data_IF_829380371360
#
_entry.id   IF_829380371360
#
_cell.length_a   1.000
_cell.length_b   1.000
_cell.length_c   1.000
_cell.angle_alpha   90.00
_cell.angle_beta   90.00
_cell.angle_gamma   90.00
#
_symmetry.space_group_name_H-M   'P 1'
#
loop_
_entity.id
_entity.type
_entity.pdbx_description
1 polymer ?
#
# COMPACT_ATOMS: atom_id res chain seq x y z
N UNK A 1 -30.51 -15.63 -21.24
CA UNK A 1 -29.30 -16.16 -22.12
C UNK A 1 -27.86 -16.76 -20.98
N UNK A 2 -27.46 -17.39 -21.49
CA UNK A 2 -26.16 -18.19 -20.68
C UNK A 2 -25.54 -17.65 -19.07
N UNK A 3 -26.07 -18.21 -18.03
CA UNK A 3 -25.44 -18.38 -16.66
C UNK A 3 -23.90 -18.46 -17.28
N UNK A 4 -22.87 -17.83 -17.28
CA UNK A 4 -21.14 -18.14 -17.04
C UNK A 4 -20.82 -18.82 -15.82
N UNK A 5 -21.39 -20.20 -15.93
CA UNK A 5 -21.16 -20.63 -14.69
C UNK A 5 -19.46 -21.20 -14.97
N UNK A 6 -18.69 -20.20 -14.50
CA UNK A 6 -17.27 -20.41 -14.16
C UNK A 6 -16.97 -21.41 -12.61
N UNK A 7 -17.29 -22.60 -13.44
CA UNK A 7 -16.80 -23.83 -12.44
C UNK A 7 -16.03 -24.95 -13.08
N UNK A 8 -14.75 -23.98 -12.99
CA UNK A 8 -13.53 -25.15 -13.28
C UNK A 8 -12.42 -24.81 -12.35
N UNK A 9 -12.51 -26.01 -11.57
CA UNK A 9 -11.44 -26.17 -10.16
C UNK A 9 -11.39 -25.48 -8.84
N UNK A 10 -12.35 -25.89 -8.14
CA UNK A 10 -12.79 -25.88 -7.08
C UNK A 10 -11.90 -27.08 -6.28
N UNK A 11 -10.95 -26.53 -5.84
CA UNK A 11 -10.05 -27.57 -5.25
C UNK A 11 -11.19 -28.74 -4.19
N UNK A 12 -11.06 -30.33 -4.29
CA UNK A 12 -11.70 -30.50 -3.54
C UNK A 12 -11.30 -31.13 -1.85
N UNK A 13 -11.85 -30.40 -1.24
CA UNK A 13 -11.50 -30.17 0.31
C UNK A 13 -13.09 -29.29 0.66
N UNK A 14 -12.63 -28.79 1.93
CA UNK A 14 -13.73 -28.70 2.85
C UNK A 14 -13.83 -26.87 2.83
N UNK A 15 -14.68 -26.21 2.80
CA UNK A 15 -15.01 -25.10 2.99
C UNK A 15 -14.28 -24.27 4.31
N UNK A 16 -13.43 -23.79 3.90
CA UNK A 16 -12.64 -22.72 5.40
C UNK A 16 -13.44 -21.25 5.41
N UNK A 17 -12.92 -20.52 6.25
CA UNK A 17 -13.08 -19.08 6.90
C UNK A 17 -11.41 -18.87 7.08
N UNK A 18 -11.08 -17.51 6.67
CA UNK A 18 -9.42 -16.66 7.28
C UNK A 18 -9.81 -15.90 8.20
N UNK A 19 -9.46 -15.48 8.98
CA UNK A 19 -9.52 -14.42 9.72
C UNK A 19 -8.15 -14.06 9.82
N UNK A 20 -7.93 -12.53 9.10
CA UNK A 20 -6.34 -12.12 8.60
C UNK A 20 -6.31 -10.29 9.28
N UNK A 21 -5.40 -10.70 10.18
CA UNK A 21 -4.93 -9.41 10.38
C UNK A 21 -4.02 -8.98 9.83
N UNK A 22 -3.41 -7.23 9.53
CA UNK A 22 -2.94 -6.87 8.99
C UNK A 22 -1.66 -6.13 9.51
N UNK A 23 0.06 -6.83 9.21
CA UNK A 23 0.75 -7.05 9.86
C UNK A 23 1.15 -5.23 9.11
N UNK A 24 2.28 -4.53 10.11
CA UNK A 24 2.61 -3.34 9.91
C UNK A 24 4.06 -3.54 8.64
N UNK A 25 3.80 -4.00 7.74
CA UNK A 25 4.43 -4.66 6.42
C UNK A 25 3.68 -4.64 5.41
N UNK A 26 2.02 -4.54 5.45
CA UNK A 26 1.18 -4.86 5.09
C UNK A 26 0.78 -6.54 4.75
N UNK A 27 1.22 -7.23 5.63
CA UNK A 27 1.23 -8.85 5.35
C UNK A 27 0.48 -9.50 6.10
N UNK A 28 -0.28 -10.42 5.17
CA UNK A 28 -1.71 -11.07 5.82
C UNK A 28 -1.21 -12.33 6.88
N UNK A 29 -1.58 -11.51 7.86
CA UNK A 29 -1.09 -13.14 9.51
C UNK A 29 -3.04 -13.20 9.79
N UNK A 30 -3.30 -14.69 10.16
CA UNK A 30 -4.25 -15.35 10.73
C UNK A 30 -4.22 -16.71 11.03
N UNK A 31 -5.70 -17.09 10.96
CA UNK A 31 -5.72 -18.78 10.98
C UNK A 31 -7.10 -18.97 10.21
N UNK A 32 -6.69 -20.03 9.15
CA UNK A 32 -7.63 -20.73 8.68
C UNK A 32 -8.73 -21.67 9.53
N UNK A 33 -9.97 -21.36 9.96
CA UNK A 33 -10.87 -22.43 10.46
C UNK A 33 -11.89 -22.78 9.73
N UNK A 34 -12.23 -24.13 9.97
CA UNK A 34 -13.18 -24.98 9.29
C UNK A 34 -14.93 -24.04 9.65
N UNK A 35 -15.52 -23.80 7.89
CA UNK A 35 -16.39 -23.09 7.91
C UNK A 35 -17.55 -23.06 9.10
N UNK A 36 -17.56 -24.57 9.54
CA UNK A 36 -18.87 -25.33 10.65
C UNK A 36 -18.16 -24.41 11.83
N UNK A 37 -16.89 -24.03 12.41
CA UNK A 37 -16.49 -23.50 13.05
C UNK A 37 -16.81 -21.63 12.90
N UNK A 38 -17.06 -21.25 12.18
CA UNK A 38 -16.78 -20.09 11.88
C UNK A 38 -17.75 -19.33 13.12
N UNK A 39 -18.83 -19.60 13.82
CA UNK A 39 -19.08 -19.11 15.08
C UNK A 39 -18.19 -18.44 16.09
N UNK A 40 -17.11 -18.84 16.36
CA UNK A 40 -15.97 -18.79 17.22
C UNK A 40 -15.55 -16.98 16.71
N UNK A 41 -15.21 -16.90 15.13
CA UNK A 41 -14.75 -16.12 14.45
C UNK A 41 -15.76 -14.90 15.04
N UNK A 42 -17.21 -14.88 15.08
CA UNK A 42 -17.68 -13.83 15.49
C UNK A 42 -18.13 -13.56 16.48
N UNK A 43 -18.12 -14.50 17.32
CA UNK A 43 -18.02 -14.42 18.89
C UNK A 43 -16.35 -13.68 19.37
N UNK A 44 -15.74 -13.55 18.50
CA UNK A 44 -14.31 -12.48 19.14
C UNK A 44 -13.99 -13.44 19.62
N UNK A 45 -13.74 -14.88 19.58
CA UNK A 45 -12.99 -16.11 20.15
C UNK A 45 -11.69 -16.73 19.64
N UNK A 46 -11.71 -15.99 18.68
CA UNK A 46 -10.21 -15.98 17.79
C UNK A 46 -9.38 -15.34 18.54
N UNK A 47 -8.27 -16.29 19.22
CA UNK A 47 -6.87 -15.45 19.57
C UNK A 47 -5.71 -15.53 18.90
N UNK A 48 -5.02 -14.63 19.16
CA UNK A 48 -3.53 -14.65 18.24
C UNK A 48 -2.50 -14.59 19.06
N UNK A 49 -1.48 -14.58 19.06
CA UNK A 49 -0.13 -14.00 19.80
C UNK A 49 -0.44 -12.82 19.40
N UNK A 50 0.22 -11.77 20.51
CA UNK A 50 0.31 -10.42 20.57
C UNK A 50 1.73 -9.94 19.33
N UNK A 51 2.57 -10.77 19.52
CA UNK A 51 3.92 -10.04 18.72
C UNK A 51 3.72 -10.47 17.03
N UNK A 52 2.37 -11.08 16.84
CA UNK A 52 1.97 -11.63 15.35
C UNK A 52 1.67 -9.82 15.03
N UNK A 53 1.69 -8.66 15.66
CA UNK A 53 1.40 -7.49 15.02
C UNK A 53 3.28 -6.72 15.20
N UNK A 54 3.63 -7.27 15.59
CA UNK A 54 5.60 -6.42 15.96
C UNK A 54 6.26 -7.09 14.84
N UNK A 55 5.87 -8.20 13.95
CA UNK A 55 7.08 -8.63 13.17
C UNK A 55 7.71 -7.59 12.05
N UNK A 56 8.70 -8.15 12.05
CA UNK A 56 9.31 -7.60 11.02
C UNK A 56 9.37 -8.42 9.88
N UNK A 57 10.02 -7.73 8.70
CA UNK A 57 9.92 -8.19 7.06
C UNK A 57 10.58 -9.59 6.86
N UNK A 58 11.17 -10.42 7.93
CA UNK A 58 11.58 -11.57 7.88
C UNK A 58 10.47 -12.76 8.29
N UNK A 59 9.53 -11.78 9.46
CA UNK A 59 9.00 -12.51 10.25
C UNK A 59 9.25 -12.60 12.01
N UNK A 60 10.40 -12.08 12.17
CA UNK A 60 10.71 -11.87 13.38
C UNK A 60 10.04 -11.34 14.37
N UNK A 61 9.58 -12.01 15.48
CA UNK A 61 8.84 -11.22 16.77
C UNK A 61 9.34 -10.12 17.06
N UNK A 62 10.89 -9.61 16.88
CA UNK A 62 11.55 -8.65 17.79
C UNK A 62 11.32 -8.42 19.08
N UNK A 63 10.80 -9.82 20.06
CA UNK A 63 11.30 -9.57 21.31
C UNK A 63 12.79 -8.66 22.14
N UNK A 64 13.61 -8.47 21.37
CA UNK A 64 14.34 -7.84 21.58
C UNK A 64 14.06 -6.12 21.36
N UNK A 65 13.22 -5.43 21.12
CA UNK A 65 12.48 -4.45 21.22
C UNK A 65 11.38 -4.22 21.46
N UNK A 66 10.19 -5.34 21.73
CA UNK A 66 9.15 -5.54 21.94
C UNK A 66 8.56 -5.92 23.64
N UNK A 67 9.79 -6.60 23.77
CA UNK A 67 9.63 -7.78 24.74
C UNK A 67 8.33 -8.01 25.36
N UNK A 68 7.78 -8.54 24.19
CA UNK A 68 6.24 -9.71 24.12
C UNK A 68 6.39 -10.66 23.59
N UNK A 69 7.16 -11.24 22.98
CA UNK A 69 7.72 -12.84 23.00
C UNK A 69 8.09 -13.70 24.53
N UNK A 70 9.64 -13.85 24.51
CA UNK A 70 9.74 -14.74 25.12
C UNK A 70 9.67 -13.83 26.55
N UNK A 71 10.07 -12.66 26.55
CA UNK A 71 10.54 -11.80 27.57
C UNK A 71 8.82 -12.00 28.59
N UNK A 72 7.92 -12.20 28.38
CA UNK A 72 6.40 -11.98 28.86
C UNK A 72 5.30 -13.23 28.49
N UNK A 73 5.82 -14.14 27.43
CA UNK A 73 5.31 -15.40 27.47
C UNK A 73 4.24 -14.98 26.08
N UNK A 74 4.22 -13.97 25.29
CA UNK A 74 3.01 -13.62 23.85
C UNK A 74 1.65 -14.12 24.26
N UNK A 75 1.41 -13.00 25.26
CA UNK A 75 -0.46 -12.76 25.83
C UNK A 75 -0.77 -12.90 24.06
N UNK A 76 -2.09 -13.85 24.21
CA UNK A 76 -2.79 -14.07 23.17
C UNK A 76 -3.82 -12.69 23.12
N UNK A 77 -4.32 -12.27 22.14
CA UNK A 77 -4.84 -11.01 22.19
C UNK A 77 -6.36 -11.53 20.88
N UNK A 78 -6.98 -10.71 21.63
CA UNK A 78 -8.23 -10.53 21.27
C UNK A 78 -8.51 -9.93 19.70
N UNK A 79 -8.84 -11.02 18.47
CA UNK A 79 -8.71 -10.83 17.02
C UNK A 79 -10.81 -10.33 17.00
N UNK A 80 -10.83 -9.11 16.78
CA UNK A 80 -12.29 -8.86 16.60
C UNK A 80 -12.82 -8.92 14.79
N UNK A 81 -13.60 -9.27 14.28
CA UNK A 81 -13.86 -8.97 12.63
C UNK A 81 -14.52 -8.38 12.43
N UNK A 82 -14.49 -7.81 11.75
CA UNK A 82 -15.25 -6.74 10.94
C UNK A 82 -16.05 -7.39 9.75
N UNK A 83 -17.48 -7.34 9.76
CA UNK A 83 -18.38 -8.19 9.14
C UNK A 83 -18.15 -7.25 7.16
N UNK A 84 -18.03 -6.01 7.58
CA UNK A 84 -17.83 -5.16 6.35
C UNK A 84 -16.61 -5.76 5.56
N UNK A 85 -15.54 -6.20 5.86
CA UNK A 85 -14.79 -6.97 5.01
C UNK A 85 -14.99 -8.34 4.81
N UNK A 86 -16.18 -9.04 5.07
CA UNK A 86 -15.92 -10.20 4.31
C UNK A 86 -16.21 -10.88 3.29
N UNK A 87 -15.31 -11.27 2.66
CA UNK A 87 -15.28 -11.41 1.49
C UNK A 87 -15.13 -13.08 0.84
N UNK A 88 -15.91 -13.59 -0.07
CA UNK A 88 -15.33 -14.64 -0.95
C UNK A 88 -14.06 -15.72 -0.96
N UNK A 89 -13.21 -16.73 -1.16
CA UNK A 89 -12.29 -16.42 -1.53
C UNK A 89 -12.16 -17.69 -3.15
N UNK A 90 -12.66 -17.10 -3.80
CA UNK A 90 -12.75 -17.76 -5.23
C UNK A 90 -11.53 -18.63 -5.60
N UNK A 91 -10.45 -18.83 -5.17
CA UNK A 91 -9.30 -19.71 -5.45
C UNK A 91 -9.36 -20.94 -4.14
N UNK A 92 -10.16 -20.83 -3.32
CA UNK A 92 -10.27 -21.92 -2.47
C UNK A 92 -11.73 -22.82 -2.49
N UNK A 93 -12.25 -23.83 -1.69
CA UNK A 93 -13.30 -25.07 -1.85
C UNK A 93 -14.28 -23.50 -1.66
N UNK A 94 -15.29 -24.66 -2.63
CA UNK A 94 -16.59 -23.37 -2.61
C UNK A 94 -17.45 -23.17 -1.84
N UNK A 95 -17.92 -22.30 -1.19
CA UNK A 95 -18.30 -21.81 0.19
C UNK A 95 -17.11 -21.19 1.35
N UNK A 96 -15.90 -20.85 0.81
CA UNK A 96 -14.66 -20.29 1.41
C UNK A 96 -14.68 -18.91 1.56
N UNK A 97 -14.53 -18.42 2.75
CA UNK A 97 -14.49 -16.51 3.38
C UNK A 97 -13.39 -16.24 3.51
N UNK A 98 -12.78 -15.09 3.77
CA UNK A 98 -11.78 -14.34 4.04
C UNK A 98 -12.55 -13.12 5.07
N UNK A 99 -12.16 -12.46 5.87
CA UNK A 99 -12.40 -11.55 7.08
C UNK A 99 -11.70 -10.72 7.59
N UNK A 100 -11.36 -9.31 7.36
CA UNK A 100 -10.22 -8.45 8.42
C UNK A 100 -10.88 -8.26 9.55
N UNK A 101 -9.37 -8.73 10.61
CA UNK A 101 -10.14 -8.25 11.86
C UNK A 101 -8.98 -7.41 12.55
N UNK A 102 -9.01 -7.04 13.45
CA UNK A 102 -8.11 -6.05 14.33
C UNK A 102 -8.06 -6.73 15.52
N UNK A 103 -6.98 -6.75 16.35
CA UNK A 103 -6.42 -7.10 17.44
C UNK A 103 -6.53 -6.34 18.72
N UNK A 104 -7.20 -6.90 19.47
CA UNK A 104 -7.95 -5.64 21.05
C UNK A 104 -6.95 -6.12 22.30
N UNK A 105 -6.56 -5.58 22.25
CA UNK A 105 -5.75 -5.49 24.69
C UNK A 105 -6.82 -6.06 25.20
N UNK A 106 -6.81 -6.39 26.57
CA UNK A 106 -7.07 -7.08 27.47
C UNK A 106 -8.74 -6.16 27.64
N UNK A 107 -8.14 -4.82 27.75
CA UNK A 107 -9.22 -4.26 28.05
C UNK A 107 -10.20 -3.54 27.10
N UNK A 108 -10.11 -4.21 25.95
CA UNK A 108 -11.24 -4.41 24.90
C UNK A 108 -10.58 -3.16 23.98
N UNK A 109 -9.98 -2.05 23.89
CA UNK A 109 -9.54 -0.92 23.48
C UNK A 109 -8.83 -1.96 22.38
N UNK A 110 -8.47 -1.30 20.78
CA UNK A 110 -8.01 -1.59 19.58
C UNK A 110 -6.31 -1.06 20.21
N UNK A 111 -5.48 -2.60 19.60
CA UNK A 111 -4.09 -2.39 19.65
C UNK A 111 -3.93 -1.33 19.00
N UNK A 112 -2.26 -0.97 20.09
CA UNK A 112 -1.79 0.46 19.19
C UNK A 112 -1.25 -0.30 18.20
N UNK A 113 -0.59 -1.29 17.97
CA UNK A 113 0.46 -1.83 16.99
C UNK A 113 -0.58 -1.84 15.11
N UNK A 114 -1.76 -1.92 16.11
CA UNK A 114 -2.69 -2.25 14.76
C UNK A 114 -2.95 -1.16 13.35
N UNK A 115 -2.26 -1.36 12.19
CA UNK A 115 -2.65 -0.25 11.20
C UNK A 115 -3.84 0.14 10.91
N UNK A 116 -5.23 -1.30 11.04
CA UNK A 116 -6.34 -0.59 10.43
C UNK A 116 -6.94 -0.11 11.69
N UNK A 117 -6.37 0.00 12.90
CA UNK A 117 -7.19 0.67 13.96
C UNK A 117 -6.40 2.35 14.24
N UNK A 118 -4.84 2.37 13.77
CA UNK A 118 -4.25 3.45 13.63
C UNK A 118 -4.56 4.91 12.35
N UNK A 119 -5.43 4.03 11.29
CA UNK A 119 -5.80 4.50 10.20
C UNK A 119 -7.99 4.87 10.73
N UNK A 120 -8.28 4.22 11.49
CA UNK A 120 -9.75 4.12 12.11
C UNK A 120 -9.80 5.71 12.64
N UNK A 121 -8.39 5.82 13.53
CA UNK A 121 -8.30 6.80 14.60
C UNK A 121 -8.27 8.38 13.80
N UNK A 122 -7.39 8.29 12.97
CA UNK A 122 -7.21 9.43 12.11
C UNK A 122 -8.70 9.94 11.27
N UNK A 123 -9.50 8.49 10.64
CA UNK A 123 -10.62 9.05 10.50
C UNK A 123 -12.23 9.92 11.12
N UNK A 124 -11.74 9.28 12.38
CA UNK A 124 -12.12 9.51 13.68
C UNK A 124 -12.01 11.26 13.71
N UNK A 125 -10.64 12.08 13.29
CA UNK A 125 -10.42 13.30 13.88
C UNK A 125 -11.43 13.82 12.71
N UNK A 126 -11.60 13.37 11.70
CA UNK A 126 -12.31 13.91 10.13
C UNK A 126 -14.39 13.88 10.50
N UNK A 127 -14.74 13.31 11.26
CA UNK A 127 -15.88 12.93 11.58
C UNK A 127 -16.27 13.74 12.59
N UNK A 128 -15.17 13.93 13.35
CA UNK A 128 -15.25 15.43 14.33
C UNK A 128 -15.31 16.43 13.99
N UNK A 129 -14.86 17.06 12.94
CA UNK A 129 -15.09 17.93 12.02
C UNK A 129 -16.25 17.91 11.07
N UNK A 130 -16.98 16.81 10.82
CA UNK A 130 -18.19 16.78 10.31
C UNK A 130 -17.84 16.56 8.45
N UNK A 131 -16.80 16.00 8.33
CA UNK A 131 -15.74 15.76 7.10
C UNK A 131 -15.91 14.20 7.02
N UNK A 132 -15.72 13.84 5.77
CA UNK A 132 -15.36 12.76 5.46
C UNK A 132 -14.22 12.61 4.13
N UNK A 133 -13.07 11.65 4.56
CA UNK A 133 -12.31 11.61 3.52
C UNK A 133 -13.15 10.36 2.13
N UNK A 134 -12.87 10.72 0.94
CA UNK A 134 -12.89 10.25 -0.35
C UNK A 134 -11.64 9.82 -0.80
N UNK A 135 -11.18 8.83 -1.04
CA UNK A 135 -10.12 8.18 -1.66
C UNK A 135 -10.25 7.22 -2.48
N UNK A 136 -9.29 6.94 -3.06
CA UNK A 136 -9.01 6.06 -4.33
C UNK A 136 -7.59 5.91 -4.12
N UNK A 137 -7.14 4.46 -4.78
CA UNK A 137 -5.71 4.17 -4.67
C UNK A 137 -5.47 3.61 -6.48
N UNK A 138 -4.51 3.51 -7.00
CA UNK A 138 -3.93 3.26 -8.21
C UNK A 138 -2.63 2.21 -7.95
N UNK A 139 -2.64 1.07 -7.72
CA UNK A 139 -1.89 0.15 -7.35
C UNK A 139 -1.41 -0.35 -8.50
N UNK A 140 -0.03 -0.08 -8.95
CA UNK A 140 0.82 -0.89 -9.56
C UNK A 140 1.64 -2.32 -8.99
N UNK A 141 1.76 -2.97 -9.75
CA UNK A 141 2.31 -4.22 -9.47
C UNK A 141 2.99 -4.99 -10.60
N UNK A 142 3.99 -6.14 -10.71
CA UNK A 142 4.64 -7.11 -11.80
C UNK A 142 4.12 -8.47 -11.38
N UNK A 143 4.02 -8.68 -12.96
CA UNK A 143 3.87 -9.63 -13.18
C UNK A 143 4.85 -10.82 -13.84
N UNK A 144 5.76 -12.02 -12.92
CA UNK A 144 6.90 -12.47 -13.40
C UNK A 144 6.63 -13.54 -13.52
N UNK A 145 7.98 -14.61 -14.24
CA UNK A 145 8.43 -15.92 -14.15
C UNK A 145 8.47 -16.82 -12.86
N UNK A 146 8.24 -17.97 -12.65
CA UNK A 146 8.38 -18.46 -11.30
C UNK A 146 9.55 -18.80 -10.73
N UNK A 147 10.93 -18.97 -11.77
CA UNK A 147 12.03 -19.31 -12.55
C UNK A 147 12.83 -18.47 -11.23
N UNK A 148 12.64 -17.32 -10.41
CA UNK A 148 13.70 -16.44 -9.69
C UNK A 148 13.75 -16.94 -8.20
N UNK A 149 13.20 -17.91 -8.27
CA UNK A 149 13.56 -19.22 -7.06
C UNK A 149 14.83 -19.91 -7.42
N UNK A 150 15.54 -20.11 -8.52
CA UNK A 150 16.47 -20.85 -8.98
C UNK A 150 17.33 -19.80 -9.28
N UNK A 151 16.59 -18.66 -10.59
CA UNK A 151 17.94 -17.98 -10.74
C UNK A 151 18.25 -16.48 -9.90
N UNK A 152 17.89 -16.50 -8.67
CA UNK A 152 17.48 -15.53 -7.71
C UNK A 152 17.24 -13.75 -7.94
N UNK A 153 16.51 -13.96 -9.51
CA UNK A 153 16.14 -12.26 -10.06
C UNK A 153 15.18 -12.91 -10.65
N UNK A 154 14.20 -11.81 -11.01
CA UNK A 154 12.59 -12.04 -11.56
C UNK A 154 13.31 -12.03 -12.94
N UNK A 155 12.56 -12.73 -13.86
CA UNK A 155 12.39 -12.36 -15.55
C UNK A 155 10.44 -12.61 -15.81
N UNK A 156 10.51 -11.68 -16.55
CA UNK A 156 9.35 -11.09 -17.39
C UNK A 156 8.56 -12.16 -17.64
N UNK A 157 7.10 -12.63 -17.35
CA UNK A 157 6.57 -13.41 -18.64
C UNK A 157 7.03 -14.27 -19.77
N UNK A 158 7.04 -14.47 -20.41
CA UNK A 158 7.78 -15.10 -21.47
C UNK A 158 6.91 -15.23 -22.38
N UNK A 159 5.79 -14.66 -22.47
CA UNK A 159 4.65 -14.59 -23.83
C UNK A 159 5.26 -12.92 -24.23
N UNK A 160 5.90 -12.23 -23.01
CA UNK A 160 5.93 -10.88 -23.21
C UNK A 160 7.72 -10.44 -23.65
N UNK A 161 8.61 -11.77 -24.27
CA UNK A 161 10.10 -11.93 -24.63
C UNK A 161 10.22 -12.15 -25.54
N UNK A 162 11.23 -12.02 -26.28
CA UNK A 162 11.79 -12.55 -27.16
C UNK A 162 12.85 -13.40 -26.77
N UNK A 163 13.49 -14.47 -26.93
CA UNK A 163 14.74 -14.92 -26.49
C UNK A 163 14.95 -14.97 -25.36
N UNK A 164 13.95 -14.49 -24.47
CA UNK A 164 14.23 -13.90 -23.23
C UNK A 164 14.65 -12.86 -22.43
N UNK A 165 14.36 -12.08 -23.72
CA UNK A 165 14.52 -10.39 -23.65
C UNK A 165 13.13 -9.85 -23.53
N UNK A 166 13.26 -9.05 -22.88
CA UNK A 166 11.95 -8.05 -22.98
C UNK A 166 11.72 -7.54 -24.58
N UNK A 167 10.56 -7.42 -24.94
CA UNK A 167 10.08 -6.95 -26.27
C UNK A 167 10.31 -5.15 -26.37
N UNK A 168 10.50 -4.27 -25.34
CA UNK A 168 10.21 -3.28 -25.22
C UNK A 168 9.92 -2.34 -23.99
N UNK A 169 9.46 -1.34 -24.12
CA UNK A 169 8.40 -0.90 -23.00
C UNK A 169 7.18 -0.76 -23.14
N UNK A 170 6.41 -1.19 -22.39
CA UNK A 170 4.59 -1.88 -22.57
C UNK A 170 3.97 -0.40 -22.08
N UNK A 171 4.13 0.46 -22.32
CA UNK A 171 3.20 1.95 -21.90
C UNK A 171 2.22 1.76 -22.45
N UNK A 172 0.57 1.57 -22.15
CA UNK A 172 -0.68 1.54 -22.68
C UNK A 172 -0.56 0.77 -23.96
N UNK A 173 0.88 -0.29 -24.13
CA UNK A 173 0.78 -1.34 -25.01
C UNK A 173 -0.68 -2.54 -24.65
N UNK A 174 -1.57 -2.91 -25.88
CA UNK A 174 -2.66 -3.66 -25.78
C UNK A 174 -2.26 -4.74 -26.13
N UNK A 175 -0.89 -4.72 -27.33
CA UNK A 175 -0.34 -6.28 -26.59
C UNK A 175 0.17 -7.29 -26.12
N UNK A 176 0.50 -6.31 -24.78
CA UNK A 176 1.06 -6.60 -23.43
C UNK A 176 -0.33 -7.01 -22.74
N UNK A 177 -1.43 -6.62 -23.04
CA UNK A 177 -3.08 -6.56 -22.12
C UNK A 177 -3.53 -8.33 -22.56
N UNK A 178 -3.24 -8.37 -24.25
CA UNK A 178 -4.06 -9.48 -24.84
C UNK A 178 -2.97 -10.60 -24.61
N UNK A 179 -1.96 -10.70 -24.49
CA UNK A 179 -0.72 -11.33 -24.16
C UNK A 179 -1.36 -12.31 -22.66
N UNK A 180 -1.83 -11.33 -22.19
CA UNK A 180 -1.68 -11.86 -20.38
C UNK A 180 -3.32 -11.69 -20.19
N UNK A 181 -4.23 -11.97 -20.60
CA UNK A 181 -5.22 -12.10 -20.93
C UNK A 181 -6.11 -12.92 -20.21
N UNK A 182 -6.06 -14.06 -20.06
CA UNK A 182 -6.18 -15.43 -19.07
C UNK A 182 -6.13 -14.78 -17.75
N UNK A 183 -4.97 -14.48 -17.62
CA UNK A 183 -4.14 -13.84 -16.21
C UNK A 183 -5.14 -12.60 -15.50
N UNK A 184 -5.45 -11.77 -16.71
CA UNK A 184 -6.05 -10.56 -16.61
C UNK A 184 -7.92 -10.83 -15.87
N UNK A 185 -7.99 -11.32 -17.09
CA UNK A 185 -9.64 -12.05 -16.91
C UNK A 185 -9.67 -13.01 -15.29
N UNK A 186 -8.86 -13.46 -14.85
CA UNK A 186 -9.02 -14.31 -13.46
C UNK A 186 -8.87 -13.43 -12.36
N UNK A 187 -7.79 -12.24 -12.92
CA UNK A 187 -8.16 -10.77 -11.84
C UNK A 187 -9.13 -10.32 -11.86
N UNK A 188 -9.67 -10.01 -12.87
CA UNK A 188 -11.55 -9.41 -12.66
C UNK A 188 -12.29 -10.29 -12.38
N UNK A 189 -12.47 -11.46 -12.56
CA UNK A 189 -13.53 -12.62 -12.04
C UNK A 189 -13.32 -12.22 -10.67
N UNK A 190 -12.11 -12.74 -9.98
CA UNK A 190 -11.72 -13.02 -8.26
C UNK A 190 -12.17 -11.45 -7.83
N UNK A 191 -11.51 -10.15 -8.10
CA UNK A 191 -12.13 -8.53 -7.80
C UNK A 191 -13.69 -8.45 -8.07
N UNK A 192 -14.37 -9.19 -9.06
CA UNK A 192 -16.26 -8.81 -9.19
C UNK A 192 -16.84 -9.56 -7.94
N UNK A 193 -15.76 -11.19 -7.54
CA UNK A 193 -16.04 -12.01 -6.85
C UNK A 193 -16.21 -11.13 -4.94
N UNK A 194 -15.50 -10.77 -5.00
CA UNK A 194 -14.99 -10.07 -3.35
C UNK A 194 -15.85 -8.74 -3.57
N UNK A 195 -16.46 -8.20 -4.71
CA UNK A 195 -16.75 -7.10 -4.88
C UNK A 195 -16.23 -5.39 -4.48
N UNK A 196 -14.85 -5.71 -5.20
CA UNK A 196 -13.78 -4.74 -5.47
C UNK A 196 -14.51 -3.52 -6.41
N UNK A 197 -13.76 -2.63 -5.86
CA UNK A 197 -14.32 -1.41 -7.40
C UNK A 197 -12.88 -1.38 -8.43
N UNK A 198 -12.90 -1.95 -8.74
CA UNK A 198 -11.82 -2.27 -9.64
C UNK A 198 -12.28 -1.93 -10.71
N UNK A 199 -11.52 -0.97 -11.33
CA UNK A 199 -12.28 -0.47 -13.16
C UNK A 199 -11.21 -0.67 -14.18
N UNK A 200 -10.22 0.12 -14.44
CA UNK A 200 -9.28 0.07 -15.50
C UNK A 200 -8.02 -1.01 -15.19
N UNK A 201 -7.82 -1.59 -16.43
CA UNK A 201 -6.46 -1.88 -15.84
C UNK A 201 -5.62 -1.65 -17.23
N UNK A 202 -4.41 -0.87 -16.96
CA UNK A 202 -3.40 -0.49 -18.14
C UNK A 202 -2.24 -1.49 -18.01
N UNK A 203 -1.81 -1.74 -19.11
CA UNK A 203 0.16 -2.01 -18.99
C UNK A 203 0.72 -0.94 -18.86
N UNK A 204 1.72 -1.09 -17.80
CA UNK A 204 2.59 0.32 -17.46
C UNK A 204 4.19 0.07 -18.00
N UNK A 205 5.05 0.43 -17.63
CA UNK A 205 6.34 1.25 -18.26
C UNK A 205 7.16 -0.08 -18.51
N UNK A 206 7.53 -0.86 -17.76
CA UNK A 206 8.09 -1.89 -17.75
C UNK A 206 7.55 -3.61 -18.17
N UNK A 207 8.33 -4.28 -18.15
CA UNK A 207 7.59 -5.69 -18.69
C UNK A 207 7.26 -6.34 -17.50
N UNK A 208 5.96 -7.04 -17.93
CA UNK A 208 4.92 -7.41 -16.76
C UNK A 208 4.23 -6.79 -16.40
N UNK A 209 4.66 -5.05 -16.26
CA UNK A 209 4.17 -4.41 -15.15
C UNK A 209 2.46 -4.30 -15.60
N UNK A 210 1.50 -3.59 -14.83
CA UNK A 210 0.15 -3.39 -14.59
C UNK A 210 0.10 -2.50 -13.74
N UNK A 211 -1.39 -1.65 -13.64
CA UNK A 211 -1.84 -1.08 -12.91
C UNK A 211 -3.41 -1.59 -12.83
N UNK A 212 -4.07 -1.58 -12.06
CA UNK A 212 -5.23 -1.75 -11.47
C UNK A 212 -5.50 -0.30 -10.77
N UNK A 213 -6.56 0.26 -10.99
CA UNK A 213 -7.08 1.67 -10.52
C UNK A 213 -8.36 0.97 -9.68
N UNK A 214 -8.50 1.43 -8.31
CA UNK A 214 -9.94 1.12 -7.88
C UNK A 214 -10.10 2.33 -7.39
N UNK A 215 -11.61 2.39 -7.53
CA UNK A 215 -12.42 3.98 -7.62
C UNK A 215 -12.65 4.67 -6.46
N UNK A 216 -12.73 5.85 -6.24
CA UNK A 216 -13.22 6.30 -4.94
C UNK A 216 -14.22 5.55 -4.37
N UNK A 217 -13.78 6.16 -2.84
CA UNK A 217 -14.88 5.65 -1.94
C UNK A 217 -15.07 6.23 -0.55
N UNK A 218 -16.09 7.11 0.01
CA UNK A 218 -16.22 7.69 1.20
C UNK A 218 -16.22 6.65 2.26
N UNK A 219 -14.93 6.28 2.34
CA UNK A 219 -14.81 4.78 3.72
C UNK A 219 -13.34 4.86 3.36
N UNK A 220 -11.90 5.27 3.81
CA UNK A 220 -11.05 5.31 3.86
C UNK A 220 -10.49 3.79 3.93
N UNK A 221 -11.24 3.64 5.18
CA UNK A 221 -11.06 2.35 5.88
C UNK A 221 -11.05 0.98 4.93
N UNK A 222 -12.18 1.33 4.22
CA UNK A 222 -12.81 0.12 3.39
C UNK A 222 -11.67 0.33 1.86
N UNK A 223 -11.33 1.22 1.71
CA UNK A 223 -10.48 1.84 0.14
C UNK A 223 -8.71 1.25 0.35
N UNK A 224 -8.64 1.44 1.90
CA UNK A 224 -7.41 0.45 2.07
C UNK A 224 -7.33 -1.36 2.81
N UNK A 225 -8.81 -1.52 2.68
CA UNK A 225 -9.11 -3.27 3.05
C UNK A 225 -9.22 -3.18 1.66
N UNK A 226 -9.51 -2.96 0.29
CA UNK A 226 -9.85 -3.37 -0.84
C UNK A 226 -8.51 -3.06 -1.48
N UNK A 227 -7.29 -2.23 -1.19
CA UNK A 227 -6.19 -2.30 -1.32
C UNK A 227 -5.77 -3.24 -1.08
N UNK A 228 -5.65 -4.14 0.04
CA UNK A 228 -5.03 -5.36 0.47
C UNK A 228 -5.87 -6.12 -0.11
N UNK A 229 -6.86 -6.36 -0.08
CA UNK A 229 -7.76 -7.63 -1.31
C UNK A 229 -7.03 -7.49 -2.36
N UNK A 230 -7.12 -6.57 -3.38
CA UNK A 230 -6.61 -6.46 -4.63
C UNK A 230 -4.89 -6.90 -4.62
N UNK A 231 -3.93 -6.49 -4.16
CA UNK A 231 -2.97 -7.38 -3.48
C UNK A 231 -2.72 -8.79 -3.83
N UNK A 232 -3.84 -9.24 -2.76
CA UNK A 232 -3.89 -10.77 -2.59
C UNK A 232 -4.86 -11.34 -3.87
N UNK A 233 -5.66 -10.74 -4.86
CA UNK A 233 -6.76 -11.36 -5.60
C UNK A 233 -5.07 -11.15 -6.76
N UNK A 234 -4.30 -10.21 -7.16
CA UNK A 234 -3.47 -10.31 -8.23
C UNK A 234 -2.43 -11.59 -7.63
N UNK A 235 -2.02 -11.98 -6.70
CA UNK A 235 -1.18 -12.93 -6.60
C UNK A 235 -1.80 -13.92 -6.51
N UNK A 236 -2.50 -14.51 -6.04
CA UNK A 236 -3.85 -15.50 -6.09
C UNK A 236 -4.02 -15.68 -7.37
N UNK A 237 -4.48 -14.98 -8.43
CA UNK A 237 -4.49 -15.29 -10.00
C UNK A 237 -3.02 -15.29 -10.87
N UNK A 238 -2.24 -15.13 -10.05
CA UNK A 238 -1.17 -15.46 -10.89
C UNK A 238 -0.12 -16.82 -10.34
N UNK A 239 -0.64 -17.37 -9.36
CA UNK A 239 -0.73 -18.52 -8.96
C UNK A 239 -1.16 -19.73 -9.86
N UNK A 240 -2.72 -19.58 -10.07
CA UNK A 240 -3.23 -20.17 -10.98
C UNK A 240 -2.68 -20.03 -12.41
N UNK A 241 -1.92 -19.11 -12.72
CA UNK A 241 -1.63 -19.35 -14.09
C UNK A 241 0.27 -19.90 -14.21
N UNK A 242 0.59 -20.16 -13.05
CA UNK A 242 1.81 -20.55 -12.95
C UNK A 242 3.20 -19.37 -12.78
N UNK A 243 2.15 -18.31 -13.01
CA UNK A 243 2.93 -16.95 -12.48
C UNK A 243 3.37 -16.45 -11.02
N UNK A 244 4.35 -15.05 -10.65
CA UNK A 244 4.17 -14.64 -9.36
C UNK A 244 3.72 -13.25 -9.96
N UNK A 245 3.03 -12.76 -9.06
CA UNK A 245 2.67 -11.20 -8.42
C UNK A 245 3.90 -11.02 -7.84
N UNK A 246 4.34 -9.71 -7.68
CA UNK A 246 4.65 -8.93 -6.79
C UNK A 246 4.54 -7.55 -6.94
N UNK A 247 4.31 -6.84 -6.02
CA UNK A 247 3.92 -5.06 -5.22
C UNK A 247 5.36 -4.79 -4.55
N UNK A 248 6.54 -5.07 -4.80
CA UNK A 248 8.00 -4.74 -4.65
C UNK A 248 8.62 -3.72 -5.29
N UNK A 249 8.80 -2.60 -5.00
CA UNK A 249 8.68 -0.98 -5.49
C UNK A 249 9.71 -0.95 -6.37
N UNK A 250 10.63 -1.61 -6.40
CA UNK A 250 11.34 -1.54 -7.83
C UNK A 250 12.65 -2.89 -8.00
N UNK A 251 11.19 -4.15 -8.48
CA UNK A 251 11.83 -5.30 -9.19
C UNK A 251 12.90 -5.57 -10.08
N UNK A 252 13.05 -5.01 -11.07
CA UNK A 252 14.38 -4.90 -11.76
C UNK A 252 15.03 -3.24 -11.54
N UNK A 253 16.32 -3.19 -11.98
CA UNK A 253 17.07 -2.19 -12.07
C UNK A 253 17.14 -0.80 -12.84
N UNK A 254 16.33 -1.43 -14.17
CA UNK A 254 16.55 -0.83 -15.82
C UNK A 254 15.29 -0.20 -16.33
N UNK A 255 14.19 -1.07 -15.11
CA UNK A 255 12.72 0.00 -15.36
C UNK A 255 11.64 0.05 -14.42
N UNK A 256 11.00 0.88 -14.84
CA UNK A 256 9.80 1.66 -13.83
C UNK A 256 10.07 0.97 -12.68
N UNK A 257 9.45 1.06 -11.35
CA UNK A 257 9.42 0.76 -10.21
C UNK A 257 8.02 1.01 -9.69
N UNK A 258 7.51 -0.01 -9.23
CA UNK A 258 5.96 -0.21 -8.85
C UNK A 258 5.23 1.21 -7.67
N UNK A 259 4.01 1.80 -8.32
CA UNK A 259 3.77 2.89 -7.31
C UNK A 259 2.48 2.71 -6.55
N UNK A 260 2.23 3.13 -6.01
CA UNK A 260 1.09 2.85 -5.05
C UNK A 260 0.13 4.62 -5.25
N UNK A 261 -0.07 4.96 -5.82
CA UNK A 261 -0.58 6.70 -5.88
C UNK A 261 -2.21 6.55 -5.49
N UNK A 262 -2.22 7.77 -4.24
CA UNK A 262 -3.97 7.77 -3.52
C UNK A 262 -4.04 9.31 -4.33
N UNK A 263 -4.94 8.97 -4.33
CA UNK A 263 -6.09 10.32 -5.12
C UNK A 263 -6.72 10.02 -3.86
N UNK A 264 -6.90 11.18 -3.09
CA UNK A 264 -7.99 12.04 -2.50
C UNK A 264 -8.47 13.23 -2.44
N UNK A 265 -10.01 13.34 -1.53
CA UNK A 265 -10.89 14.76 -1.56
C UNK A 265 -11.56 14.03 -0.04
N UNK A 266 -12.31 15.53 -0.28
CA UNK A 266 -13.06 15.47 1.80
C UNK A 266 -14.29 15.97 1.23
N UNK A 267 -15.17 15.26 1.66
CA UNK A 267 -16.87 15.85 1.82
C UNK A 267 -17.03 16.27 2.75
N UNK A 268 -18.20 17.42 3.21
CA UNK A 268 -18.41 17.87 4.61
C UNK A 268 -19.76 16.90 4.38
N UNK A 269 -20.87 17.04 5.57
CA UNK A 269 -21.98 16.66 5.75
C UNK A 269 -22.90 16.63 4.67
N UNK A 270 -22.92 17.52 4.15
CA UNK A 270 -24.18 17.92 2.71
C UNK A 270 -23.80 17.41 1.61
N UNK A 271 -22.39 16.35 1.34
CA UNK A 271 -22.08 15.80 0.47
C UNK A 271 -21.43 16.63 -0.56
N UNK A 272 -20.65 17.55 -0.07
CA UNK A 272 -20.17 18.59 -0.89
C UNK A 272 -18.61 18.26 -1.02
N UNK A 273 -18.21 18.66 -2.23
CA UNK A 273 -16.23 18.39 -2.11
C UNK A 273 -15.76 19.77 -1.28
N UNK A 274 -15.35 19.52 -0.40
CA UNK A 274 -14.51 20.92 0.80
C UNK A 274 -13.43 21.77 -0.30
N UNK A 275 -12.53 20.73 -1.46
CA UNK A 275 -11.56 21.02 -1.83
C UNK A 275 -12.05 21.44 -3.86
N UNK A 276 -13.70 21.95 -3.81
CA UNK A 276 -14.01 22.78 -4.98
C UNK A 276 -13.88 23.65 -5.02
N UNK A 277 -13.21 24.22 -5.72
CA UNK A 277 -12.96 25.61 -5.80
C UNK A 277 -14.05 26.13 -6.60
N UNK A 278 -14.45 26.02 -7.34
CA UNK A 278 -15.94 26.24 -7.99
C UNK A 278 -15.62 27.93 -8.89
N UNK A 279 -14.50 27.51 -9.36
CA UNK A 279 -14.20 28.58 -10.20
C UNK A 279 -13.26 30.06 -9.94
N UNK A 280 -12.49 30.14 -8.26
CA UNK A 280 -12.35 31.18 -7.56
C UNK A 280 -11.15 30.20 -7.32
N UNK A 281 -10.16 30.90 -6.72
CA UNK A 281 -9.03 30.93 -5.67
C UNK A 281 -8.61 29.29 -4.80
N UNK A 282 -7.90 28.31 -5.04
CA UNK A 282 -8.53 26.92 -4.96
C UNK A 282 -7.88 26.81 -3.52
N UNK A 283 -7.86 28.06 -2.77
CA UNK A 283 -7.26 28.05 -1.59
C UNK A 283 -7.03 27.18 -0.50
N UNK A 284 -8.50 26.43 -0.15
CA UNK A 284 -8.44 25.23 0.73
C UNK A 284 -7.57 23.98 0.25
N UNK A 285 -7.69 23.78 -1.08
CA UNK A 285 -7.01 22.36 -1.87
C UNK A 285 -5.43 22.64 -1.31
N UNK A 286 -5.25 24.12 -1.98
CA UNK A 286 -3.88 24.17 -1.60
C UNK A 286 -3.38 24.01 -0.10
N UNK A 287 -4.10 24.59 0.39
CA UNK A 287 -3.91 24.79 1.79
C UNK A 287 -3.32 22.77 2.32
N UNK A 288 -4.37 22.18 2.02
CA UNK A 288 -4.38 20.61 1.92
C UNK A 288 -2.96 20.07 1.31
N UNK A 289 -2.82 20.39 -0.26
CA UNK A 289 -1.18 20.04 -0.49
C UNK A 289 -0.51 20.46 0.20
N UNK A 290 -0.34 22.13 1.01
CA UNK A 290 1.17 22.37 1.52
C UNK A 290 1.22 21.56 3.01
N UNK A 291 0.19 21.11 3.34
CA UNK A 291 0.12 19.77 4.64
C UNK A 291 1.21 18.46 4.05
N UNK A 292 0.36 17.81 3.00
CA UNK A 292 1.21 16.80 2.93
C UNK A 292 2.65 16.99 2.57
N UNK A 293 3.15 18.24 2.23
CA UNK A 293 4.36 18.41 1.32
C UNK A 293 5.32 19.01 2.53
N UNK A 294 4.75 19.57 4.08
CA UNK A 294 5.31 19.95 5.03
C UNK A 294 5.28 18.46 5.62
N UNK A 295 4.52 17.86 5.86
CA UNK A 295 4.77 15.55 6.53
C UNK A 295 5.59 14.73 5.71
N UNK A 296 5.64 15.47 4.55
CA UNK A 296 6.15 14.06 3.52
C UNK A 296 7.60 13.51 3.61
N UNK A 297 8.97 14.44 4.04
CA UNK A 297 10.05 13.77 4.63
C UNK A 297 9.69 12.78 5.88
N UNK A 298 8.68 13.63 6.73
CA UNK A 298 8.70 12.71 8.25
C UNK A 298 8.03 11.43 7.73
N UNK A 299 7.31 11.37 6.97
CA UNK A 299 6.08 9.93 6.55
C UNK A 299 6.93 8.98 5.51
N UNK A 300 7.85 9.70 4.86
CA UNK A 300 8.82 8.73 4.01
C UNK A 300 8.83 7.58 4.34
N UNK A 301 9.32 7.07 5.43
CA UNK A 301 9.84 5.81 6.02
C UNK A 301 7.82 4.85 5.69
N UNK A 302 6.88 5.36 5.52
CA UNK A 302 5.87 4.93 5.62
C UNK A 302 5.63 4.90 3.72
N UNK A 303 5.45 5.77 3.27
CA UNK A 303 5.74 5.67 1.65
C UNK A 303 6.68 4.91 0.96
N UNK A 304 7.97 4.23 1.60
CA UNK A 304 9.43 3.22 1.02
C UNK A 304 9.19 2.85 2.75
N UNK A 305 8.99 1.41 2.76
CA UNK A 305 9.22 0.78 3.49
C UNK A 305 10.42 0.08 4.13
N UNK A 306 10.60 -0.35 2.93
CA UNK A 306 11.96 -1.24 2.93
C UNK A 306 12.86 -0.82 2.26
N UNK A 307 14.16 -1.39 2.30
CA UNK A 307 15.59 -0.99 1.48
C UNK A 307 15.50 -0.98 -0.22
N UNK A 308 14.62 -1.44 -0.61
CA UNK A 308 14.51 -1.82 -2.21
C UNK A 308 13.29 -0.43 -2.61
N UNK A 309 12.46 0.02 -1.72
CA UNK A 309 11.99 1.25 -1.66
C UNK A 309 12.31 2.97 -2.42
N UNK A 310 14.09 2.59 -1.76
CA UNK A 310 14.54 4.19 -1.98
C UNK A 310 15.09 3.60 -3.48
N UNK A 311 15.41 2.49 -4.12
CA UNK A 311 15.73 2.35 -5.27
C UNK A 311 14.81 2.96 -6.39
N UNK A 312 13.36 3.50 -6.20
CA UNK A 312 12.88 4.04 -7.16
C UNK A 312 13.14 5.72 -6.73
N UNK A 313 13.96 6.35 -5.76
CA UNK A 313 14.26 7.59 -5.85
C UNK A 313 15.46 8.08 -6.39
N UNK A 314 15.66 7.63 -7.58
CA UNK A 314 16.83 8.12 -9.10
C UNK A 314 15.84 9.23 -9.44
N UNK A 315 17.44 10.33 -9.70
CA UNK A 315 17.08 11.13 -10.62
C UNK A 315 16.20 10.97 -12.24
N UNK A 316 15.44 11.19 -12.42
CA UNK A 316 14.60 11.05 -14.28
C UNK A 316 13.98 9.38 -13.57
N UNK A 317 13.50 9.01 -12.89
CA UNK A 317 12.53 8.01 -13.00
C UNK A 317 11.23 8.31 -12.28
N UNK A 318 10.53 7.89 -13.17
CA UNK A 318 9.38 7.95 -12.65
C UNK A 318 8.44 8.38 -11.17
N UNK A 319 9.28 8.09 -10.40
CA UNK A 319 8.92 8.18 -9.04
C UNK A 319 9.52 9.90 -8.46
N UNK A 320 8.80 10.72 -7.87
CA UNK A 320 8.84 12.04 -7.52
C UNK A 320 10.09 12.08 -6.31
N UNK A 321 11.28 12.92 -6.78
CA UNK A 321 12.12 12.74 -5.33
C UNK A 321 12.37 14.19 -4.94
N UNK A 322 11.67 15.44 -5.73
CA UNK A 322 11.52 16.58 -4.98
C UNK A 322 10.17 17.06 -4.75
N UNK A 323 10.16 17.62 -3.61
CA UNK A 323 8.67 18.04 -2.54
C UNK A 323 8.10 19.12 -3.33
N UNK A 324 7.50 19.21 -4.50
CA UNK A 324 6.34 20.06 -5.40
C UNK A 324 5.37 19.89 -5.53
N UNK A 325 4.58 20.37 -5.93
CA UNK A 325 3.54 20.27 -6.58
C UNK A 325 2.99 20.97 -7.98
N UNK A 326 1.86 20.51 -8.34
CA UNK A 326 1.77 21.45 -9.53
C UNK A 326 -0.02 20.40 -10.21
N UNK A 327 -0.21 21.32 -10.87
CA UNK A 327 -1.32 21.42 -11.83
C UNK A 327 -1.52 20.26 -13.26
N UNK A 328 -1.92 18.62 -12.51
CA UNK A 328 -2.11 18.03 -14.03
C UNK A 328 -0.38 17.32 -14.66
N UNK A 329 0.58 18.09 -13.36
CA UNK A 329 1.64 17.42 -13.34
C UNK A 329 2.31 15.92 -12.72
N UNK A 330 2.34 15.21 -13.74
CA UNK A 330 2.95 13.99 -13.41
C UNK A 330 4.21 13.71 -12.35
N UNK A 331 4.99 14.77 -13.33
CA UNK A 331 5.99 15.04 -12.50
C UNK A 331 6.94 15.31 -10.94
N UNK A 332 5.37 15.82 -10.05
CA UNK A 332 5.28 16.55 -8.75
C UNK A 332 4.96 15.32 -7.51
N UNK A 333 5.45 15.65 -6.41
CA UNK A 333 5.27 14.16 -5.25
C UNK A 333 3.69 14.67 -5.10
N UNK A 334 3.04 15.87 -5.20
CA UNK A 334 1.42 15.91 -5.50
C UNK A 334 1.29 16.50 -6.56
N UNK A 335 0.23 16.30 -6.67
CA UNK A 335 -0.59 16.56 -8.41
C UNK A 335 -1.70 16.95 -8.18
N UNK A 336 -2.63 18.06 -8.62
CA UNK A 336 -3.51 18.07 -8.74
C UNK A 336 -3.99 18.44 -9.77
N UNK A 337 -5.28 16.91 -9.93
CA UNK A 337 -5.38 16.60 -11.47
C UNK A 337 -6.60 17.40 -11.77
N UNK A 338 -7.63 17.87 -10.81
CA UNK A 338 -8.58 18.55 -11.24
C UNK A 338 -8.55 19.53 -9.94
N UNK A 339 -9.51 20.79 -9.87
CA UNK A 339 -9.57 21.95 -9.01
C UNK A 339 -11.43 22.25 -8.81
N UNK A 340 -12.02 21.55 -9.68
CA UNK A 340 -13.47 22.28 -9.78
C UNK A 340 -14.26 21.16 -9.28
N UNK A 341 -15.22 21.48 -8.84
CA UNK A 341 -16.99 20.39 -8.92
C UNK A 341 -16.41 19.17 -8.01
N UNK A 342 -17.32 18.39 -8.24
CA UNK A 342 -17.04 16.89 -7.45
C UNK A 342 -15.74 16.40 -7.58
N UNK A 343 -14.95 16.41 -8.75
CA UNK A 343 -13.70 15.93 -9.42
C UNK A 343 -12.42 16.49 -8.39
N UNK A 344 -12.62 17.49 -7.76
CA UNK A 344 -11.87 18.74 -6.68
C UNK A 344 -10.63 17.54 -6.62
N UNK A 345 -9.58 17.09 -6.22
CA UNK A 345 -8.57 16.04 -5.37
C UNK A 345 -7.48 16.29 -5.70
N UNK A 346 -6.54 15.99 -4.59
CA UNK A 346 -4.88 15.69 -4.55
C UNK A 346 -4.63 14.26 -5.13
N UNK A 347 -3.73 14.32 -5.67
CA UNK A 347 -2.84 12.97 -6.02
C UNK A 347 -1.49 12.28 -5.19
N UNK A 348 -1.17 12.02 -4.25
CA UNK A 348 0.14 11.73 -3.81
C UNK A 348 0.41 10.63 -4.76
N UNK A 349 1.95 11.03 -5.02
CA UNK A 349 2.56 9.93 -6.07
C UNK A 349 3.55 9.56 -5.54
N UNK A 350 4.25 9.40 -4.41
CA UNK A 350 5.25 8.83 -3.89
C UNK A 350 5.37 7.78 -3.36
N UNK A 351 4.27 6.90 -2.72
CA UNK A 351 4.27 5.79 -2.38
C UNK A 351 4.72 4.75 -3.30
N UNK A 352 5.10 3.63 -2.66
CA UNK A 352 5.55 2.47 -3.36
C UNK A 352 4.13 1.87 -2.91
N UNK A 353 4.31 0.57 -4.20
CA UNK A 353 3.83 -0.84 -4.06
C UNK A 353 3.43 -1.32 -2.61
N UNK A 354 4.61 -1.71 -2.23
CA UNK A 354 4.95 -2.26 -1.10
C UNK A 354 4.62 -1.31 0.04
N UNK A 355 3.59 0.19 0.50
CA UNK A 355 3.26 0.37 1.11
C UNK A 355 2.38 -0.34 1.89
N UNK A 356 2.15 -0.03 2.88
CA UNK A 356 0.93 -0.47 4.02
C UNK A 356 -0.31 0.46 3.63
N UNK A 357 -1.33 -0.08 3.24
CA UNK A 357 -2.36 0.76 2.53
C UNK A 357 -2.88 1.45 4.16
N UNK A 358 -3.14 0.97 5.10
CA UNK A 358 -3.46 1.70 6.16
C UNK A 358 -2.77 3.03 6.63
N UNK A 359 -1.33 2.65 7.02
CA UNK A 359 -0.50 3.69 7.57
C UNK A 359 -0.52 4.64 6.49
N UNK A 360 0.03 3.99 4.86
CA UNK A 360 -0.16 5.33 4.16
C UNK A 360 -0.97 6.17 4.20
N UNK A 361 -2.58 5.85 4.39
CA UNK A 361 -4.08 6.67 4.48
C UNK A 361 -3.33 7.41 5.68
N UNK A 362 -3.17 7.26 6.88
CA UNK A 362 -3.53 7.65 7.77
C UNK A 362 -1.93 8.72 7.53
N UNK A 363 -0.88 8.38 7.13
CA UNK A 363 0.06 9.70 7.14
C UNK A 363 -0.25 10.73 5.92
N UNK A 364 -0.86 10.13 4.79
CA UNK A 364 -1.80 11.17 3.71
C UNK A 364 -2.27 12.21 4.31
N UNK A 365 -3.79 11.29 5.31
CA UNK A 365 -5.15 11.91 5.46
C UNK A 365 -4.12 12.99 6.89
N UNK A 366 -3.49 12.52 7.84
CA UNK A 366 -2.74 13.18 8.57
C UNK A 366 -2.22 14.45 8.24
N UNK A 367 -1.40 14.56 6.86
CA UNK A 367 -1.16 15.97 6.62
C UNK A 367 -1.88 16.53 5.78
N UNK A 368 -3.07 16.17 5.50
CA UNK A 368 -4.34 16.58 5.09
C UNK A 368 -5.06 17.57 6.31
N UNK A 369 -5.05 16.74 7.17
CA UNK A 369 -5.86 17.58 8.50
C UNK A 369 -4.56 18.57 8.81
N UNK A 370 -3.68 18.57 9.26
CA UNK A 370 -2.70 19.95 9.04
C UNK A 370 -2.70 20.66 8.50
N UNK A 371 -3.46 20.64 6.96
CA UNK A 371 -3.76 21.53 6.05
C UNK A 371 -5.44 22.35 6.28
N UNK A 372 -5.87 21.63 6.84
CA UNK A 372 -7.38 21.64 6.92
C UNK A 372 -7.48 22.89 8.35
N UNK A 373 -6.31 22.57 9.48
CA UNK A 373 -6.31 23.22 10.39
C UNK A 373 -5.16 24.43 10.63
N UNK A 374 -4.78 24.58 9.33
CA UNK A 374 -3.41 25.74 9.28
C UNK A 374 -3.76 26.45 8.55
N UNK A 375 -4.37 26.63 7.31
CA UNK A 375 -4.58 27.39 6.28
C UNK A 375 -3.06 28.07 5.46
N UNK A 376 -2.47 26.96 5.41
CA UNK A 376 -0.97 26.70 4.85
C UNK A 376 -1.04 27.05 2.87
N UNK A 377 0.05 27.61 2.86
CA UNK A 377 0.90 27.83 1.14
C UNK A 377 1.56 27.13 1.08
N UNK A 378 1.39 25.74 -0.47
CA UNK A 378 2.00 24.97 -0.94
C UNK A 378 3.36 25.52 -1.07
N UNK A 379 3.83 27.17 -1.85
CA UNK A 379 4.76 27.87 -2.11
C UNK A 379 4.30 27.63 -3.66
N UNK A 380 5.38 28.04 -4.24
CA UNK A 380 5.06 28.17 -6.21
C UNK A 380 5.30 26.83 -6.61
N UNK A 381 4.43 26.94 -7.35
CA UNK A 381 3.65 25.68 -8.68
C UNK A 381 5.02 25.29 -9.50
N UNK A 382 4.72 23.73 -9.20
CA UNK A 382 5.77 23.45 -10.14
C UNK A 382 5.12 23.04 -11.72
N UNK A 383 5.66 24.06 -13.18
CA UNK A 383 5.14 23.85 -14.17
C UNK A 383 6.23 23.25 -15.08
N UNK A 384 5.55 22.34 -16.39
CA UNK A 384 6.48 22.05 -17.37
C UNK A 384 7.78 22.92 -17.95
N UNK A 385 8.06 24.44 -17.52
CA UNK A 385 8.71 25.09 -18.12
C UNK A 385 9.16 25.70 -16.52
N UNK A 386 8.91 25.10 -15.98
CA UNK A 386 9.36 25.89 -14.73
C UNK A 386 9.71 25.00 -13.15
N UNK A 387 10.43 24.68 -12.43
CA UNK A 387 10.82 24.24 -11.19
C UNK A 387 11.29 24.98 -10.26
N UNK A 388 10.31 25.03 -9.26
CA UNK A 388 10.85 25.95 -8.26
C UNK A 388 12.39 25.61 -7.06
N UNK A 389 12.97 26.68 -7.00
CA UNK A 389 14.68 26.44 -7.06
C UNK A 389 14.68 26.23 -5.41
N UNK A 390 15.35 25.33 -4.48
CA UNK A 390 15.95 24.91 -3.48
C UNK A 390 14.50 24.37 -2.68
N UNK A 391 14.26 23.22 -3.44
CA UNK A 391 12.98 22.14 -2.92
C UNK A 391 13.40 21.48 -2.38
N UNK A 392 12.86 21.03 -0.63
CA UNK A 392 13.09 20.03 -0.18
C UNK A 392 13.02 18.63 -0.61
N UNK A 393 14.32 17.74 -0.64
CA UNK A 393 13.67 16.43 -1.27
C UNK A 393 13.59 15.40 -0.67
N UNK A 394 13.12 14.28 -1.00
CA UNK A 394 13.33 13.19 -0.13
C UNK A 394 14.45 12.55 0.25
N UNK A 395 14.67 11.48 0.84
CA UNK A 395 16.23 10.75 0.84
C UNK A 395 16.30 9.46 -0.02
N UNK A 396 17.06 9.30 -0.82
CA UNK A 396 17.44 7.99 -1.10
C UNK A 396 18.31 7.05 -0.05
N UNK A 397 18.48 7.07 0.85
CA UNK A 397 18.60 6.65 2.13
C UNK A 397 17.74 5.76 2.83
N UNK A 398 17.74 4.34 3.09
CA UNK A 398 16.28 4.05 3.99
C UNK A 398 16.81 4.30 5.24
N UNK A 399 18.51 4.39 5.92
CA UNK A 399 18.49 4.85 7.30
C UNK A 399 18.11 6.30 7.71
N UNK A 400 18.27 6.77 6.78
CA UNK A 400 17.67 8.59 6.75
C UNK A 400 16.71 8.62 7.20
N UNK A 401 15.93 8.06 6.74
CA UNK A 401 14.30 8.13 6.42
C UNK A 401 13.72 7.82 7.88
N UNK A 402 14.28 6.67 8.32
CA UNK A 402 14.23 6.05 9.45
C UNK A 402 14.24 6.97 10.61
N UNK A 403 15.29 7.26 10.18
CA UNK A 403 16.09 8.14 11.57
C UNK A 403 14.82 9.57 11.58
N UNK A 404 14.22 10.21 10.40
CA UNK A 404 13.44 10.97 10.24
C UNK A 404 12.18 10.47 10.63
N UNK A 405 11.75 9.53 10.82
CA UNK A 405 10.48 8.69 11.30
C UNK A 405 10.48 8.80 12.96
N UNK A 406 11.52 8.52 13.40
CA UNK A 406 11.74 8.43 14.55
C UNK A 406 11.59 9.50 15.50
N UNK A 407 12.02 10.38 15.03
CA UNK A 407 11.96 11.69 16.13
C UNK A 407 11.00 12.64 15.67
N UNK A 408 9.97 12.43 14.47
CA UNK A 408 8.80 13.35 14.19
C UNK A 408 7.73 13.73 14.96
N UNK A 409 7.33 14.47 15.50
CA UNK A 409 6.40 15.12 16.25
C UNK A 409 5.20 14.72 15.08
N UNK A 410 4.59 14.81 13.73
CA UNK A 410 4.14 14.69 13.54
C UNK A 410 3.77 12.93 13.12
N UNK A 411 4.91 11.93 12.73
CA UNK A 411 4.52 10.89 13.32
C UNK A 411 4.18 10.61 14.77
N UNK A 412 4.44 10.90 15.87
CA UNK A 412 4.44 10.77 17.34
C UNK A 412 2.10 11.06 17.07
N UNK A 413 1.88 12.20 16.53
CA UNK A 413 0.33 12.42 16.91
C UNK A 413 -0.29 11.55 16.41
N UNK A 414 0.09 11.61 14.26
CA UNK A 414 -1.08 10.89 13.97
C UNK A 414 -1.16 9.23 14.19
N UNK A 415 0.54 8.52 14.53
CA UNK A 415 0.52 7.20 14.71
C UNK A 415 0.73 6.80 16.32
N UNK A 416 0.67 7.74 17.42
CA UNK A 416 1.47 7.54 18.69
C UNK A 416 2.61 7.19 18.84
N UNK A 417 2.78 7.36 20.13
CA UNK A 417 4.47 7.74 19.92
C UNK A 417 4.80 6.01 20.11
N UNK A 418 3.78 5.38 20.82
CA UNK A 418 4.37 4.05 20.85
C UNK A 418 4.26 3.21 20.03
N UNK A 419 3.83 3.86 18.60
CA UNK A 419 3.71 3.06 17.34
C UNK A 419 4.78 3.40 16.88
N UNK A 420 4.90 4.52 17.17
CA UNK A 420 6.61 5.67 15.80
C UNK A 420 7.36 5.04 16.55
N UNK A 421 7.95 4.78 17.91
CA UNK A 421 9.17 3.97 18.39
C UNK A 421 8.91 2.17 17.68
N UNK A 422 7.85 1.99 18.34
CA UNK A 422 7.80 0.60 17.52
C UNK A 422 8.51 0.40 16.12
N UNK A 423 7.28 1.02 15.09
CA UNK A 423 7.63 0.93 13.73
C UNK A 423 9.39 1.63 13.36
N UNK A 424 9.89 2.12 14.34
CA UNK A 424 11.02 3.23 13.77
C UNK A 424 12.28 2.06 14.46
N UNK A 425 11.82 1.45 15.22
CA UNK A 425 12.87 0.69 16.16
C UNK A 425 12.96 -0.74 14.97
N UNK A 426 11.76 -1.10 14.84
CA UNK A 426 11.85 -2.12 13.65
C UNK A 426 12.24 -1.97 12.40
N UNK A 427 12.07 -0.83 11.75
CA UNK A 427 12.60 -0.55 10.61
C UNK A 427 14.18 -0.23 10.29
N UNK A 428 14.57 0.70 11.73
CA UNK A 428 16.01 0.41 12.40
C UNK A 428 16.68 -0.89 12.34
N UNK A 429 16.21 -1.78 12.74
CA UNK A 429 16.92 -2.99 13.00
C UNK A 429 17.00 -3.66 11.29
N UNK A 430 16.01 -3.59 10.71
CA UNK A 430 16.08 -3.87 8.90
C UNK A 430 16.89 -3.50 7.94
N UNK A 431 17.00 -1.86 8.57
CA UNK A 431 17.82 -1.13 7.54
C UNK A 431 19.55 -1.58 8.23
N UNK A 432 19.69 -1.63 9.11
CA UNK A 432 20.96 -2.23 9.86
C UNK A 432 21.16 -3.29 9.16
N UNK A 433 20.48 -4.32 9.34
CA UNK A 433 20.65 -5.78 8.70
C UNK A 433 20.69 -5.51 7.23
N UNK A 434 20.19 -4.85 6.41
CA UNK A 434 20.33 -4.43 4.96
C UNK A 434 22.22 -3.76 4.79
N UNK A 435 22.37 -2.83 5.82
CA UNK A 435 23.33 -2.00 5.69
C UNK A 435 25.02 -3.27 5.89
N UNK A 436 25.17 -3.79 6.67
CA UNK A 436 25.45 -5.50 6.70
C UNK A 436 25.98 -6.12 5.66
N UNK A 437 25.17 -6.50 4.95
CA UNK A 437 24.88 -7.51 3.85
C UNK A 437 25.69 -7.21 2.65
N UNK A 438 26.67 -8.07 2.51
CA UNK A 438 27.66 -7.72 1.34
C UNK A 438 26.79 -8.64 0.16
N UNK A 439 26.95 -7.86 -0.68
CA UNK A 439 25.49 -8.34 -2.17
C UNK A 439 26.42 -8.99 -3.15
N UNK A 440 26.13 -9.50 -4.17
CA UNK A 440 27.25 -9.84 -5.34
C UNK A 440 27.64 -8.71 -6.00
N UNK A 441 27.36 -7.27 -5.70
CA UNK A 441 27.81 -6.09 -6.59
C UNK A 441 29.14 -6.02 -5.73
N UNK A 442 29.21 -5.51 -4.22
CA UNK A 442 30.15 -5.80 -3.53
C UNK A 442 31.38 -6.72 -3.97
N UNK A 443 30.99 -8.08 -3.95
CA UNK A 443 32.08 -8.94 -4.51
C UNK A 443 32.74 -8.97 -6.11
N UNK A 444 31.93 -8.68 -6.77
CA UNK A 444 32.32 -8.17 -8.86
C UNK A 444 32.61 -6.61 -8.56
N UNK A 445 32.59 -6.08 -7.58
CA UNK A 445 33.65 -4.60 -7.90
C UNK A 445 34.65 -4.76 -6.95
N UNK A 446 34.50 -4.85 -5.75
CA UNK A 446 35.84 -4.64 -4.92
C UNK A 446 36.67 -6.10 -5.01
N UNK A 447 36.54 -7.33 -4.39
CA UNK A 447 37.21 -8.89 -4.41
C UNK A 447 38.37 -8.61 -5.81
N UNK A 448 38.22 -8.60 -6.52
CA UNK A 448 39.05 -8.59 -8.09
C UNK A 448 39.85 -7.15 -7.68
N UNK A 449 39.78 -6.13 -7.10
CA UNK A 449 40.79 -4.76 -7.01
C UNK A 449 41.38 -4.68 -5.93
N UNK A 450 41.01 -5.44 -4.72
CA UNK A 450 41.62 -4.77 -3.50
C UNK A 450 42.36 -5.62 -2.96
#
# INVERSE_FOLDING_TARGET
MADDKIHDTAAGGNPRIELLLVGMNGDLRGKQIPLDAQKKIWAGEVRLPSSTQSLDVWGDDNDDITGLSLSVGDPDGNCIPDKRSLAPMPWAPEGSMQVLATMHEFDGTPSFMDPRAILASVLKRYEERGLTPVVATELEFYVVEPNWRETGRPSPPTNLTYRGEPNGFQLYDMTAVDALDDYLQTVRAYARAQGLPADATTAEFGPGQFEINLLHRPDALAAADDCIYLKRIVEQAARKHGLKSTCMAKPYSDHAGSGLHVHASVIDKDGRNILDAKGDDPRRLKSLCAGLLQTMRDAQLVFAPFANSYRRFQPGSFAPVDLTWGYGHRGTAVRIPDLNGPAARIEHRVAGADANPYLLLAAILGGMLLGIDSELDPGEETTPSHMPRHTTQLTHDFLTAVDAFRVSPFIADIFGERYQKLYGDTKRKEAITYLRTVSDFDYRTYLPRL
#
